data_IF_448216548068
#
_entry.id   IF_448216548068
#
_cell.length_a   1.000
_cell.length_b   1.000
_cell.length_c   1.000
_cell.angle_alpha   90.00
_cell.angle_beta   90.00
_cell.angle_gamma   90.00
#
_symmetry.space_group_name_H-M   'P 1'
#
loop_
_entity.id
_entity.type
_entity.pdbx_description
1 polymer ?
#
# COMPACT_ATOMS: atom_id res chain seq x y z
N UNK A 1 5.03 -24.16 15.41
CA UNK A 1 5.28 -22.62 15.53
C UNK A 1 4.14 -21.84 15.95
N UNK A 2 4.03 -21.28 17.27
CA UNK A 2 2.79 -20.18 17.24
C UNK A 2 3.00 -19.02 16.33
N UNK A 3 1.94 -19.02 15.22
CA UNK A 3 1.68 -17.95 13.91
C UNK A 3 1.79 -16.55 15.06
N UNK A 4 2.31 -15.33 15.01
CA UNK A 4 1.54 -14.18 15.75
C UNK A 4 1.60 -13.27 14.53
N UNK A 5 0.68 -12.37 14.89
CA UNK A 5 0.33 -10.99 14.14
C UNK A 5 0.21 -9.73 15.00
N UNK A 6 0.48 -8.43 14.37
CA UNK A 6 0.37 -7.55 15.08
C UNK A 6 -1.10 -7.39 16.05
N UNK A 7 -0.33 -6.71 16.87
CA UNK A 7 -1.33 -5.89 18.01
C UNK A 7 -1.82 -5.00 17.59
N UNK A 8 -3.46 -5.08 17.20
CA UNK A 8 -3.89 -4.20 15.79
C UNK A 8 -5.67 -4.36 16.52
N UNK A 9 -5.91 -2.81 16.07
CA UNK A 9 -7.81 -2.74 16.16
C UNK A 9 -8.55 -4.21 15.23
N UNK A 10 -9.37 -4.76 15.95
CA UNK A 10 -10.29 -5.68 15.34
C UNK A 10 -11.16 -4.70 14.73
N UNK A 11 -11.00 -3.93 13.47
CA UNK A 11 -12.19 -3.07 13.08
C UNK A 11 -13.08 -3.82 12.20
N UNK A 12 -14.39 -4.62 12.74
CA UNK A 12 -14.85 -5.19 12.39
C UNK A 12 -15.99 -3.99 11.39
N UNK A 13 -15.47 -3.38 10.73
CA UNK A 13 -16.23 -2.36 9.67
C UNK A 13 -16.13 -2.42 8.85
N UNK A 14 -14.63 -3.35 7.94
CA UNK A 14 -13.53 -2.56 6.77
C UNK A 14 -13.37 -3.56 5.85
N UNK A 15 -14.76 -5.16 6.04
CA UNK A 15 -14.02 -5.83 5.10
C UNK A 15 -15.49 -6.51 4.88
N UNK A 16 -16.35 -7.12 3.93
CA UNK A 16 -17.28 -7.19 3.57
C UNK A 16 -17.79 -7.91 4.26
N UNK A 17 -19.65 -8.13 5.32
CA UNK A 17 -19.49 -8.23 6.92
C UNK A 17 -19.87 -9.99 7.10
N UNK A 18 -18.52 -10.71 7.02
CA UNK A 18 -18.15 -11.98 6.65
C UNK A 18 -17.07 -12.85 5.96
N UNK A 19 -16.30 -11.57 6.70
CA UNK A 19 -14.59 -11.96 6.30
C UNK A 19 -13.69 -12.59 7.00
N UNK A 20 -13.87 -14.07 7.89
CA UNK A 20 -13.41 -14.65 9.07
C UNK A 20 -12.00 -13.74 9.32
N UNK A 21 -12.01 -13.02 10.75
CA UNK A 21 -10.70 -12.48 11.18
C UNK A 21 -9.34 -13.33 10.95
N UNK A 22 -9.44 -14.82 11.02
CA UNK A 22 -8.38 -14.97 10.75
C UNK A 22 -8.11 -15.43 9.17
N UNK A 23 -8.71 -14.96 8.29
CA UNK A 23 -8.40 -14.66 6.66
C UNK A 23 -7.24 -13.12 6.10
N UNK A 24 -7.79 -12.60 7.50
CA UNK A 24 -6.78 -11.35 7.37
C UNK A 24 -5.72 -11.45 8.14
N UNK A 25 -5.61 -11.89 9.69
CA UNK A 25 -4.51 -12.18 10.07
C UNK A 25 -3.72 -13.61 10.39
N UNK A 26 -4.53 -14.55 9.94
CA UNK A 26 -3.85 -15.94 9.57
C UNK A 26 -4.19 -16.42 10.91
N UNK A 27 -3.82 -17.62 11.44
CA UNK A 27 -4.39 -18.25 12.61
C UNK A 27 -3.60 -18.35 13.92
N UNK A 28 -2.42 -16.61 13.43
CA UNK A 28 -1.66 -16.53 15.02
C UNK A 28 -2.35 -15.67 16.55
N UNK A 29 -1.95 -15.23 16.80
CA UNK A 29 -2.31 -14.72 18.00
C UNK A 29 -1.46 -13.22 18.13
N UNK A 30 -2.13 -12.10 18.36
CA UNK A 30 -1.51 -11.03 18.56
C UNK A 30 -0.46 -10.82 19.19
N UNK A 31 0.35 -9.94 18.58
CA UNK A 31 1.90 -9.13 19.56
C UNK A 31 2.20 -8.10 19.51
N UNK A 32 2.58 -7.34 20.13
CA UNK A 32 3.31 -6.31 19.75
C UNK A 32 4.60 -6.41 19.44
N UNK A 33 5.37 -7.32 18.85
CA UNK A 33 6.22 -7.91 18.34
C UNK A 33 6.15 -8.46 16.86
N UNK A 34 5.54 -8.19 15.73
CA UNK A 34 4.92 -8.75 14.52
C UNK A 34 6.34 -8.56 13.49
N UNK A 35 7.50 -8.28 14.02
CA UNK A 35 9.07 -8.64 13.72
C UNK A 35 9.58 -9.73 12.75
N UNK A 36 8.43 -10.62 11.57
CA UNK A 36 8.38 -11.65 10.87
C UNK A 36 8.34 -11.85 9.74
N UNK A 37 9.61 -12.79 9.28
CA UNK A 37 9.39 -12.40 7.54
C UNK A 37 9.01 -14.03 7.51
N UNK A 38 8.12 -14.12 6.61
CA UNK A 38 7.48 -15.77 5.89
C UNK A 38 8.47 -16.02 4.19
N UNK A 39 8.73 -17.07 4.22
CA UNK A 39 9.64 -17.41 2.94
C UNK A 39 9.31 -18.44 2.55
N UNK A 40 9.12 -18.80 1.34
CA UNK A 40 8.29 -19.69 0.34
C UNK A 40 9.30 -19.78 -0.46
N UNK A 41 10.21 -20.78 -0.77
CA UNK A 41 10.84 -21.37 -1.52
C UNK A 41 10.12 -22.76 -2.81
N UNK A 42 10.98 -21.92 -4.24
CA UNK A 42 9.99 -22.83 -5.25
C UNK A 42 10.52 -24.00 -4.84
N UNK A 43 9.46 -25.53 -5.38
CA UNK A 43 9.83 -27.04 -5.30
C UNK A 43 11.08 -27.07 -6.23
N UNK A 44 11.57 -26.71 -7.07
CA UNK A 44 13.29 -26.85 -7.47
C UNK A 44 14.59 -26.46 -6.31
N UNK A 45 14.15 -25.48 -5.66
CA UNK A 45 15.03 -25.76 -4.78
C UNK A 45 15.78 -26.39 -3.67
N UNK A 46 16.84 -26.92 -3.56
CA UNK A 46 17.19 -27.58 -2.38
C UNK A 46 18.58 -27.07 -1.59
N UNK A 47 18.65 -27.20 -0.26
CA UNK A 47 19.85 -27.16 0.34
C UNK A 47 21.20 -27.28 -0.41
N UNK A 48 21.80 -26.39 -0.77
CA UNK A 48 23.09 -26.28 -0.86
C UNK A 48 23.38 -26.63 -2.88
N UNK A 49 21.72 -26.41 -3.54
CA UNK A 49 21.79 -25.87 -4.73
C UNK A 49 22.72 -24.41 -5.06
N UNK A 50 23.22 -24.47 -6.07
CA UNK A 50 23.87 -23.24 -6.82
C UNK A 50 22.77 -22.01 -7.70
N UNK A 51 21.68 -22.93 -8.00
CA UNK A 51 20.41 -22.24 -8.47
C UNK A 51 19.97 -21.19 -7.83
N UNK A 52 20.02 -19.93 -8.50
CA UNK A 52 19.65 -18.80 -8.10
C UNK A 52 17.95 -18.17 -8.26
N UNK A 53 17.31 -18.18 -7.81
CA UNK A 53 15.92 -17.74 -8.36
C UNK A 53 15.31 -15.98 -8.06
N UNK A 54 15.00 -15.52 -8.83
CA UNK A 54 14.42 -14.25 -8.17
C UNK A 54 13.17 -14.12 -7.09
N UNK A 55 13.62 -13.02 -6.41
CA UNK A 55 13.20 -12.68 -5.26
C UNK A 55 11.82 -11.73 -5.32
N UNK A 56 10.18 -12.17 -5.18
CA UNK A 56 9.16 -11.57 -4.71
C UNK A 56 8.92 -11.07 -3.38
N UNK A 57 8.88 -9.83 -3.04
CA UNK A 57 8.53 -9.27 -1.88
C UNK A 57 6.93 -9.05 -1.45
N UNK A 58 6.79 -9.17 -0.48
CA UNK A 58 4.94 -9.02 -0.25
C UNK A 58 4.75 -8.12 0.65
N UNK A 59 4.38 -6.75 0.81
CA UNK A 59 3.97 -5.87 1.54
C UNK A 59 2.53 -5.81 1.65
N UNK A 60 1.72 -6.28 2.75
CA UNK A 60 0.07 -6.66 2.81
C UNK A 60 0.16 -5.14 2.96
N UNK A 61 -1.66 -5.18 2.94
CA UNK A 61 -2.76 -4.06 3.10
C UNK A 61 -3.09 -3.70 3.73
N UNK A 62 -3.89 -2.97 4.09
CA UNK A 62 -5.24 -2.89 5.53
C UNK A 62 -5.16 -1.63 6.26
N UNK A 63 -4.82 -0.59 5.29
CA UNK A 63 -5.07 0.83 5.69
C UNK A 63 -3.88 1.38 6.49
N UNK A 64 -2.74 0.52 6.82
CA UNK A 64 -2.37 1.01 7.58
C UNK A 64 -2.53 0.48 9.11
N UNK A 65 -3.96 -0.03 9.28
CA UNK A 65 -4.39 -0.29 10.79
C UNK A 65 -4.46 -1.42 10.69
N UNK A 66 -4.41 -2.29 9.83
CA UNK A 66 -4.75 -3.91 10.19
C UNK A 66 -3.60 -5.00 8.84
N UNK A 67 -3.35 -6.11 9.49
CA UNK A 67 -3.03 -6.96 8.06
C UNK A 67 -2.11 -7.48 9.09
N UNK A 68 -1.76 -8.54 8.20
CA UNK A 68 -0.67 -9.52 8.14
C UNK A 68 0.20 -10.38 7.34
N UNK A 69 1.55 -10.44 7.44
CA UNK A 69 2.54 -11.49 6.70
C UNK A 69 1.74 -12.99 6.78
N UNK A 70 0.95 -12.99 7.41
CA UNK A 70 0.33 -14.42 7.80
C UNK A 70 -1.23 -14.54 6.90
N UNK A 71 -1.76 -13.49 6.57
CA UNK A 71 -2.89 -13.40 5.11
C UNK A 71 -2.74 -14.73 4.72
N UNK A 72 -3.92 -15.53 5.05
CA UNK A 72 -4.51 -16.81 3.93
C UNK A 72 -4.73 -15.82 2.53
N UNK A 73 -5.08 -15.25 3.04
CA UNK A 73 -5.47 -14.08 1.81
C UNK A 73 -4.22 -13.96 0.10
N UNK A 74 -3.02 -14.29 0.69
CA UNK A 74 -1.96 -14.12 0.62
C UNK A 74 -1.14 -15.19 0.76
N UNK A 75 -1.26 -16.16 0.34
CA UNK A 75 -0.63 -17.30 0.21
C UNK A 75 0.16 -17.61 -1.20
N UNK A 76 1.61 -18.41 -0.48
CA UNK A 76 2.57 -17.58 -1.71
C UNK A 76 3.09 -18.80 -2.36
N UNK A 77 2.59 -20.27 -2.11
CA UNK A 77 2.81 -21.10 -2.46
C UNK A 77 2.53 -21.91 -3.68
N UNK A 78 1.44 -21.32 -4.29
CA UNK A 78 1.04 -21.51 -5.06
C UNK A 78 1.69 -20.99 -6.77
N UNK A 79 1.80 -19.25 -6.56
CA UNK A 79 2.77 -18.72 -7.39
C UNK A 79 4.02 -18.75 -7.18
N UNK A 80 4.82 -19.18 -5.62
CA UNK A 80 6.00 -20.00 -5.92
C UNK A 80 6.70 -20.75 -7.30
N UNK A 81 5.42 -21.90 -7.05
CA UNK A 81 5.77 -22.86 -8.17
C UNK A 81 5.36 -22.57 -9.26
N UNK A 82 4.68 -22.18 -9.76
CA UNK A 82 4.54 -21.17 -10.96
C UNK A 82 5.43 -20.52 -11.52
N UNK A 83 5.89 -19.35 -11.33
CA UNK A 83 6.89 -18.90 -11.35
C UNK A 83 8.32 -18.96 -11.28
N UNK A 84 8.50 -20.12 -10.38
CA UNK A 84 9.91 -20.19 -10.12
C UNK A 84 10.70 -19.25 -9.29
N UNK A 85 10.19 -18.67 -8.71
CA UNK A 85 10.56 -17.80 -7.59
C UNK A 85 10.36 -17.47 -5.88
N UNK A 86 11.38 -17.30 -5.12
CA UNK A 86 11.53 -17.29 -3.84
C UNK A 86 10.29 -16.18 -3.19
N UNK A 87 9.29 -16.56 -2.96
CA UNK A 87 8.55 -15.47 -2.28
C UNK A 87 8.60 -15.23 -0.67
N UNK A 88 8.57 -13.44 0.02
CA UNK A 88 8.50 -13.11 1.08
C UNK A 88 7.53 -12.71 1.53
N UNK A 89 6.92 -12.71 2.46
CA UNK A 89 6.07 -11.55 2.91
C UNK A 89 6.77 -10.86 4.27
N UNK A 90 6.65 -9.82 4.39
CA UNK A 90 7.14 -9.07 5.69
C UNK A 90 6.00 -8.69 6.75
N UNK A 91 6.12 -8.71 8.04
CA UNK A 91 5.17 -8.41 9.34
C UNK A 91 5.87 -6.85 9.25
N UNK A 92 5.22 -6.33 9.92
CA UNK A 92 5.01 -4.82 10.50
C UNK A 92 4.21 -4.01 11.35
N UNK A 93 5.13 -2.91 12.15
CA UNK A 93 3.78 -3.12 13.26
C UNK A 93 2.91 -1.77 12.51
N UNK A 94 1.54 -1.98 12.80
CA UNK A 94 0.31 -1.03 12.22
C UNK A 94 -0.45 -0.50 13.26
N UNK A 95 -1.49 0.45 12.66
CA UNK A 95 -2.26 1.39 13.58
C UNK A 95 -1.34 2.18 14.55
N UNK A 96 -1.55 2.37 15.93
CA UNK A 96 -1.18 3.45 16.80
C UNK A 96 0.69 2.75 16.53
N UNK A 97 0.67 1.55 17.15
CA UNK A 97 1.98 0.99 17.02
C UNK A 97 3.26 1.03 16.31
N UNK A 98 2.65 1.00 14.87
CA UNK A 98 3.85 1.34 13.31
C UNK A 98 3.44 3.11 13.27
N UNK A 99 2.42 4.16 13.63
CA UNK A 99 2.14 4.89 13.12
C UNK A 99 1.86 6.38 14.05
N UNK A 100 1.91 6.20 14.83
CA UNK A 100 1.40 7.26 16.15
C UNK A 100 2.79 8.43 15.96
N UNK A 101 2.97 9.34 15.57
CA UNK A 101 3.45 10.91 15.84
C UNK A 101 3.25 11.95 16.21
N UNK A 102 4.28 12.33 17.00
CA UNK A 102 4.00 13.93 17.85
C UNK A 102 5.48 15.05 17.74
N UNK A 103 5.12 15.81 17.53
CA UNK A 103 6.42 16.90 17.84
C UNK A 103 6.58 16.82 19.35
N UNK A 104 5.86 17.12 19.89
CA UNK A 104 5.32 17.07 21.83
C UNK A 104 4.48 16.12 22.60
N UNK A 105 5.11 15.38 23.08
CA UNK A 105 6.64 14.73 22.94
C UNK A 105 7.04 14.22 21.64
N UNK A 106 8.45 14.17 21.58
CA UNK A 106 8.61 14.11 20.32
C UNK A 106 8.71 12.41 19.85
N UNK A 107 7.79 11.93 18.98
CA UNK A 107 7.55 10.70 18.61
C UNK A 107 7.69 10.75 17.13
N UNK A 108 8.85 10.17 16.48
CA UNK A 108 9.21 10.55 14.91
C UNK A 108 8.30 9.62 14.59
N UNK A 109 7.27 8.88 14.56
CA UNK A 109 6.48 7.90 13.80
C UNK A 109 7.34 7.51 12.42
N UNK A 110 6.49 6.29 11.88
CA UNK A 110 7.11 6.04 10.16
C UNK A 110 7.38 5.04 11.30
N UNK A 111 7.47 3.86 12.12
CA UNK A 111 7.84 3.16 12.59
C UNK A 111 7.18 1.84 11.44
N UNK A 112 6.28 1.66 11.34
CA UNK A 112 6.06 0.44 10.69
C UNK A 112 5.99 0.42 9.05
N UNK A 113 6.98 1.60 8.63
CA UNK A 113 7.83 1.51 7.42
C UNK A 113 9.23 1.61 7.65
N UNK A 114 9.35 1.77 8.88
CA UNK A 114 11.05 1.17 9.33
C UNK A 114 10.83 -0.06 9.70
N UNK A 115 9.55 -0.65 10.24
CA UNK A 115 10.15 -2.11 10.14
C UNK A 115 10.07 -2.80 8.92
N UNK A 116 9.17 -2.32 7.94
CA UNK A 116 9.06 -2.76 6.33
C UNK A 116 10.96 -3.01 6.00
N UNK A 117 11.28 -1.52 6.15
CA UNK A 117 12.44 -1.64 5.16
C UNK A 117 13.64 -2.44 6.07
N UNK A 118 14.03 -2.70 7.66
CA UNK A 118 14.82 -3.43 8.45
C UNK A 118 14.53 -4.64 7.42
N UNK A 119 12.82 -5.58 7.26
CA UNK A 119 12.65 -6.63 6.98
C UNK A 119 12.97 -6.71 5.03
N UNK A 120 13.17 -5.68 4.64
CA UNK A 120 14.25 -5.41 3.07
C UNK A 120 15.54 -5.50 3.18
N UNK A 121 16.19 -5.18 4.13
CA UNK A 121 17.28 -5.65 4.45
C UNK A 121 17.71 -6.88 5.01
N UNK A 122 17.48 -7.26 5.76
CA UNK A 122 17.27 -8.49 6.26
C UNK A 122 17.29 -9.73 4.72
N UNK A 123 16.65 -9.58 3.90
CA UNK A 123 16.39 -10.21 3.13
C UNK A 123 17.43 -10.28 2.01
N UNK A 124 17.63 -8.74 1.43
CA UNK A 124 18.45 -8.23 0.97
C UNK A 124 19.89 -9.48 1.91
N UNK A 125 20.10 -9.42 2.44
CA UNK A 125 21.31 -9.74 3.19
C UNK A 125 21.30 -11.39 3.24
N UNK A 126 20.00 -12.06 3.40
CA UNK A 126 20.13 -13.79 3.90
C UNK A 126 19.32 -14.44 2.56
N UNK A 127 18.64 -13.94 1.55
CA UNK A 127 17.47 -14.64 0.44
C UNK A 127 18.40 -15.95 0.02
N UNK A 128 20.23 -15.22 -0.34
CA UNK A 128 20.50 -16.36 -0.63
C UNK A 128 20.85 -17.93 -0.69
N UNK A 129 20.65 -18.43 1.07
CA UNK A 129 20.55 -18.56 1.89
C UNK A 129 19.09 -19.58 1.91
N UNK A 130 18.37 -19.12 1.07
CA UNK A 130 16.77 -19.89 0.75
C UNK A 130 16.94 -19.93 -0.70
N UNK A 131 18.16 -19.72 -1.69
CA UNK A 131 18.34 -19.71 -3.02
C UNK A 131 17.44 -18.62 -3.59
N UNK A 132 17.29 -17.66 -3.07
CA UNK A 132 17.12 -16.52 -3.99
C UNK A 132 18.00 -15.21 -4.42
N UNK A 133 17.75 -14.83 -5.39
CA UNK A 133 19.09 -13.92 -6.15
C UNK A 133 18.98 -12.86 -5.21
N UNK A 134 20.15 -12.28 -4.62
CA UNK A 134 19.66 -10.99 -3.69
C UNK A 134 19.78 -9.66 -4.68
N UNK A 135 20.23 -10.06 -6.16
CA UNK A 135 20.55 -9.06 -7.61
C UNK A 135 19.01 -8.74 -8.26
N UNK A 136 18.20 -9.74 -7.64
CA UNK A 136 17.14 -9.59 -8.61
C UNK A 136 15.79 -9.67 -7.28
N UNK A 137 15.71 -8.95 -6.73
CA UNK A 137 14.63 -8.34 -6.05
C UNK A 137 13.49 -7.79 -6.42
N UNK A 138 12.49 -7.90 -6.78
CA UNK A 138 10.90 -7.36 -6.65
C UNK A 138 10.35 -7.01 -5.70
N UNK A 139 10.17 -5.71 -4.77
CA UNK A 139 8.92 -4.97 -4.00
C UNK A 139 7.79 -5.15 -4.50
N UNK A 140 7.06 -5.61 -4.06
CA UNK A 140 5.25 -6.00 -4.21
C UNK A 140 4.41 -5.21 -3.13
N UNK A 141 3.22 -4.65 -3.25
CA UNK A 141 2.54 -4.00 -2.02
C UNK A 141 0.95 -4.07 -3.23
N UNK A 142 0.10 -4.26 -1.81
CA UNK A 142 -1.34 -4.32 -2.45
C UNK A 142 -1.75 -3.14 -0.95
N UNK A 143 -3.03 -1.66 -1.74
CA UNK A 143 -3.51 -0.82 -1.02
C UNK A 143 -2.40 -0.01 -0.22
N UNK A 144 -2.88 -0.40 0.96
CA UNK A 144 -1.66 -0.07 2.10
C UNK A 144 -0.21 -0.29 2.05
N UNK A 145 0.10 -1.55 1.45
CA UNK A 145 1.46 -1.84 0.96
C UNK A 145 1.28 -1.26 -0.29
N UNK A 146 0.93 -1.11 -1.00
CA UNK A 146 1.61 -0.04 -2.35
C UNK A 146 1.95 1.59 -1.81
N UNK A 147 1.23 1.86 -1.34
CA UNK A 147 1.81 3.17 -0.22
C UNK A 147 2.65 2.97 0.65
N UNK A 148 2.97 1.62 1.15
CA UNK A 148 4.20 1.77 1.79
C UNK A 148 5.51 1.14 0.59
N UNK A 149 5.22 0.99 -0.39
CA UNK A 149 6.00 0.72 -1.71
C UNK A 149 6.31 1.76 -1.90
N UNK A 150 5.56 3.25 -2.35
CA UNK A 150 5.82 4.27 -2.46
C UNK A 150 6.62 5.08 -1.67
N UNK A 151 6.00 5.09 -0.10
CA UNK A 151 7.15 5.66 0.39
C UNK A 151 8.81 5.17 1.16
N UNK A 152 8.60 3.67 0.37
CA UNK A 152 10.00 2.74 0.44
C UNK A 152 10.73 3.46 -0.81
N UNK A 153 10.15 3.85 -1.94
CA UNK A 153 10.98 4.52 -3.21
C UNK A 153 11.18 5.84 -2.45
N UNK A 154 10.52 6.67 -2.11
CA UNK A 154 11.24 8.15 -1.51
C UNK A 154 12.04 7.75 -0.28
N UNK A 155 12.34 6.73 0.70
CA UNK A 155 13.50 6.71 0.98
C UNK A 155 14.56 6.42 -0.18
N UNK A 156 14.49 5.56 -0.46
CA UNK A 156 15.45 4.50 -1.36
C UNK A 156 15.90 6.02 -1.81
N UNK A 157 15.08 6.65 -2.88
CA UNK A 157 15.93 8.10 -3.55
C UNK A 157 16.69 8.75 -3.01
N UNK A 158 16.73 9.04 -1.39
CA UNK A 158 17.67 10.06 -0.60
C UNK A 158 18.24 8.87 0.20
N UNK A 159 18.47 7.76 -0.12
CA UNK A 159 20.03 7.04 0.64
C UNK A 159 20.84 7.34 0.20
N UNK A 160 22.34 7.67 1.35
CA UNK A 160 23.62 8.61 1.52
C UNK A 160 23.85 7.96 0.35
N UNK A 161 25.61 8.75 -0.17
CA UNK A 161 26.01 8.04 -1.30
C UNK A 161 26.49 6.78 -0.95
N UNK A 162 26.56 6.02 -2.18
CA UNK A 162 27.55 5.31 -2.26
C UNK A 162 26.02 3.86 -1.75
N UNK A 163 25.28 4.36 -1.26
CA UNK A 163 24.12 3.20 -1.13
C UNK A 163 23.06 3.17 -1.68
N UNK A 164 23.00 1.42 -1.63
CA UNK A 164 22.16 1.02 -3.18
C UNK A 164 20.33 0.49 -2.30
N UNK A 165 19.85 0.43 -3.58
CA UNK A 165 18.34 0.18 -2.93
C UNK A 165 18.76 -1.19 -2.68
N UNK A 166 17.40 -2.14 -1.74
CA UNK A 166 17.60 -3.16 -1.74
C UNK A 166 16.39 -4.32 -2.40
N UNK A 167 16.21 -3.49 -3.76
CA UNK A 167 15.65 -3.68 -4.77
C UNK A 167 15.77 -3.31 -5.90
N UNK A 168 15.05 -3.87 -6.77
CA UNK A 168 15.79 -3.73 -8.56
C UNK A 168 13.73 -3.21 -9.19
N UNK A 169 13.32 -3.63 -8.53
CA UNK A 169 12.36 -3.21 -9.21
C UNK A 169 10.39 -2.99 -8.39
N UNK A 170 10.21 -2.49 -8.27
CA UNK A 170 8.89 -2.33 -7.32
C UNK A 170 7.60 -2.18 -8.25
N UNK A 171 6.12 -2.90 -7.46
CA UNK A 171 5.14 -2.92 -8.18
C UNK A 171 4.37 -2.03 -7.18
N UNK A 172 3.09 -1.76 -7.30
CA UNK A 172 2.05 -0.61 -6.60
C UNK A 172 0.88 -1.48 -6.82
N UNK A 173 -0.15 -2.25 -6.59
CA UNK A 173 -1.34 -2.53 -6.65
C UNK A 173 -2.23 -1.50 -5.71
N UNK A 174 -2.86 -0.60 -6.80
CA UNK A 174 -4.24 0.10 -6.14
C UNK A 174 -3.88 1.16 -5.40
N UNK A 175 -2.98 1.76 -4.94
CA UNK A 175 -2.77 3.33 -4.03
C UNK A 175 -1.85 4.13 -4.41
N UNK A 176 -1.25 4.83 -3.85
CA UNK A 176 -0.25 5.70 -4.07
C UNK A 176 -0.08 7.04 -2.56
N UNK A 177 0.89 8.03 -3.23
CA UNK A 177 1.00 9.29 -2.37
C UNK A 177 0.51 9.89 -3.41
N UNK A 178 -0.61 10.92 -3.04
CA UNK A 178 -0.96 12.41 -3.48
C UNK A 178 -0.39 13.40 -3.33
N UNK A 179 -0.64 13.50 -1.75
CA UNK A 179 -0.22 14.92 -0.83
C UNK A 179 0.89 14.21 -0.12
N UNK A 180 1.78 15.71 0.40
CA UNK A 180 2.60 15.02 1.17
C UNK A 180 2.11 14.69 2.66
N UNK A 181 2.52 13.70 3.40
CA UNK A 181 2.33 13.43 4.86
C UNK A 181 1.86 14.45 5.98
N UNK A 182 1.34 14.44 6.87
CA UNK A 182 1.02 15.18 7.71
C UNK A 182 2.45 15.89 8.91
N UNK A 183 3.01 16.72 9.22
CA UNK A 183 3.90 16.44 10.00
C UNK A 183 4.04 16.02 11.18
N UNK A 184 5.26 15.44 12.12
CA UNK A 184 4.54 14.91 13.31
C UNK A 184 3.80 16.44 14.17
N UNK A 185 3.94 17.97 14.36
CA UNK A 185 3.13 18.39 14.88
C UNK A 185 1.61 18.29 14.06
N UNK A 186 1.37 18.51 13.03
CA UNK A 186 0.43 18.33 12.16
C UNK A 186 -0.47 16.50 13.05
N UNK A 187 0.25 15.91 13.34
CA UNK A 187 -0.19 15.24 14.35
C UNK A 187 -0.59 14.71 15.49
N UNK A 188 0.11 15.89 16.31
CA UNK A 188 0.11 16.28 17.39
C UNK A 188 -1.86 16.04 18.41
N UNK A 189 -2.81 16.41 17.27
CA UNK A 189 -4.11 16.32 18.03
C UNK A 189 -4.54 14.72 18.02
N UNK A 190 -3.56 14.47 17.13
CA UNK A 190 -4.32 12.57 17.34
C UNK A 190 -3.74 11.71 18.15
N UNK A 191 -2.45 12.13 18.55
CA UNK A 191 -1.37 11.74 19.88
C UNK A 191 -1.97 12.17 21.02
N UNK A 192 -2.69 13.63 21.36
CA UNK A 192 -3.66 14.31 22.70
C UNK A 192 -4.83 13.50 22.42
N UNK A 193 -5.69 13.36 21.42
CA UNK A 193 -6.98 12.62 21.39
C UNK A 193 -6.26 10.82 21.99
N UNK A 194 -5.74 10.06 21.29
CA UNK A 194 -5.64 9.07 22.08
C UNK A 194 -4.55 8.91 23.65
N UNK A 195 -4.42 9.78 24.16
CA UNK A 195 -3.47 10.00 25.24
C UNK A 195 -5.26 10.30 26.36
N UNK A 196 -6.03 11.42 25.99
CA UNK A 196 -7.24 11.37 26.34
C UNK A 196 -8.04 10.42 26.70
N UNK A 197 -8.31 9.45 25.86
CA UNK A 197 -9.11 8.76 25.35
C UNK A 197 -8.83 7.10 26.34
N UNK A 198 -7.39 7.39 26.74
CA UNK A 198 -6.71 6.19 27.49
C UNK A 198 -6.74 6.99 29.04
N UNK A 199 -7.41 8.05 29.17
CA UNK A 199 -6.87 8.61 30.68
C UNK A 199 -5.99 9.19 30.81
N UNK A 200 -4.86 9.81 29.72
CA UNK A 200 -3.25 9.45 29.98
C UNK A 200 -3.46 11.56 29.79
N UNK A 201 -2.58 12.35 30.90
CA UNK A 201 -2.46 13.73 30.36
C UNK A 201 -1.40 13.80 29.24
N UNK A 202 -1.42 14.13 27.95
CA UNK A 202 0.04 13.88 27.19
C UNK A 202 0.91 15.25 27.23
N UNK A 203 0.44 16.28 28.09
CA UNK A 203 1.60 16.82 28.70
C UNK A 203 2.68 16.13 29.84
N UNK A 204 1.84 15.18 29.99
CA UNK A 204 2.75 14.22 31.52
C UNK A 204 4.29 14.18 30.85
N UNK A 205 5.09 14.80 31.71
CA UNK A 205 6.77 14.53 31.06
C UNK A 205 7.23 12.80 31.02
N UNK A 206 6.02 11.64 31.68
CA UNK A 206 6.04 10.61 31.42
C UNK A 206 5.11 9.65 30.56
N UNK A 207 4.65 10.44 29.34
CA UNK A 207 3.32 10.21 28.99
C UNK A 207 4.03 9.33 27.92
N UNK A 208 5.78 9.28 27.44
CA UNK A 208 6.08 7.60 26.31
C UNK A 208 6.18 6.76 27.26
N UNK A 209 6.49 6.98 28.85
CA UNK A 209 7.08 5.94 29.29
C UNK A 209 5.25 4.95 29.89
N UNK A 210 4.36 5.83 30.32
CA UNK A 210 3.72 5.33 30.66
C UNK A 210 2.39 4.82 29.48
N UNK A 211 2.57 5.01 28.00
CA UNK A 211 2.10 4.82 26.42
C UNK A 211 2.80 3.15 26.27
N UNK A 212 3.96 3.47 27.18
CA UNK A 212 4.90 1.94 26.67
C UNK A 212 5.00 0.90 28.21
N UNK A 213 4.57 0.96 28.97
CA UNK A 213 4.23 0.46 30.41
C UNK A 213 3.06 -0.77 30.13
N UNK A 214 3.20 -2.10 29.59
CA UNK A 214 2.19 -2.93 29.09
C UNK A 214 1.70 -3.34 30.09
N UNK A 215 1.96 -3.51 31.34
CA UNK A 215 1.56 -3.89 33.10
C UNK A 215 0.11 -2.96 33.19
N UNK A 216 0.53 -1.91 33.06
CA UNK A 216 -0.27 -0.86 32.93
C UNK A 216 -1.44 -0.45 31.92
N UNK A 217 -0.96 -0.43 30.76
CA UNK A 217 -1.77 0.12 29.41
C UNK A 217 -1.48 -1.38 28.82
N UNK A 218 -1.69 -2.39 28.45
CA UNK A 218 -1.47 -3.81 27.57
C UNK A 218 -2.15 -3.39 26.35
N UNK A 219 -1.87 -3.57 25.09
CA UNK A 219 -2.00 -3.30 23.81
C UNK A 219 -3.38 -3.15 23.09
N UNK A 220 -4.72 -3.79 24.20
CA UNK A 220 -5.43 -4.52 24.01
C UNK A 220 -6.57 -2.92 24.60
N UNK A 221 -6.30 -2.43 25.51
CA UNK A 221 -6.81 -1.09 25.82
C UNK A 221 -6.79 0.18 24.62
N UNK A 222 -5.09 0.41 23.93
CA UNK A 222 -5.20 1.10 23.34
C UNK A 222 -5.97 1.05 22.07
N UNK A 223 -6.32 -1.00 21.32
CA UNK A 223 -6.72 -1.37 20.34
C UNK A 223 -8.19 -1.04 20.55
N UNK A 224 -8.66 -1.18 21.43
CA UNK A 224 -10.48 -0.66 22.35
C UNK A 224 -10.95 0.69 21.82
N UNK A 225 -9.47 1.45 22.79
CA UNK A 225 -10.24 2.83 22.66
C UNK A 225 -10.39 3.16 20.81
N UNK A 226 -9.92 2.88 19.74
CA UNK A 226 -9.50 3.04 18.69
C UNK A 226 -10.84 2.62 18.12
N UNK A 227 -10.99 1.14 18.35
CA UNK A 227 -11.84 0.28 17.59
C UNK A 227 -13.84 1.30 18.25
N UNK A 228 -13.40 1.62 19.13
CA UNK A 228 -14.64 2.35 20.09
C UNK A 228 -14.76 3.62 19.36
N UNK A 229 -13.72 4.36 19.33
CA UNK A 229 -14.39 5.34 18.49
C UNK A 229 -14.03 6.54 19.33
N UNK A 230 -14.18 6.28 20.56
CA UNK A 230 -13.29 7.04 21.41
C UNK A 230 -12.43 8.54 21.26
N UNK A 231 -11.34 8.14 20.56
CA UNK A 231 -10.59 8.65 19.67
C UNK A 231 -11.07 10.20 18.94
N UNK A 232 -12.18 9.37 18.49
CA UNK A 232 -12.74 10.17 17.32
C UNK A 232 -12.62 10.36 16.06
N UNK A 233 -14.16 10.41 15.00
CA UNK A 233 -13.39 10.05 13.71
C UNK A 233 -12.59 10.77 12.77
N UNK A 234 -12.34 11.76 13.16
CA UNK A 234 -11.33 12.55 12.39
C UNK A 234 -9.60 11.60 13.04
N UNK A 235 -9.30 10.51 13.57
CA UNK A 235 -8.63 10.32 14.31
C UNK A 235 -8.61 9.34 14.90
N UNK A 236 -9.12 8.33 14.39
CA UNK A 236 -9.25 6.48 14.34
C UNK A 236 -8.50 5.54 13.32
N UNK A 237 -7.49 6.94 12.18
CA UNK A 237 -6.74 6.35 11.63
C UNK A 237 -5.40 6.89 11.53
N UNK A 238 -4.33 6.12 11.45
CA UNK A 238 -3.16 6.38 11.91
C UNK A 238 -2.21 6.15 10.57
N UNK A 239 -1.63 7.50 10.07
CA UNK A 239 -0.71 7.17 8.72
C UNK A 239 0.61 7.85 8.80
N UNK A 240 1.33 7.43 7.67
CA UNK A 240 2.39 7.95 7.53
C UNK A 240 2.69 9.33 7.88
N UNK A 241 3.63 9.76 8.30
CA UNK A 241 4.13 11.33 9.02
C UNK A 241 5.43 11.87 8.11
N UNK A 242 5.66 13.13 7.50
CA UNK A 242 6.85 13.50 7.11
C UNK A 242 7.98 14.07 8.15
N UNK A 243 8.54 13.26 8.25
CA UNK A 243 10.03 13.59 8.93
C UNK A 243 11.68 13.26 7.93
N UNK A 244 12.57 14.02 8.62
CA UNK A 244 13.39 14.42 8.55
C UNK A 244 14.53 13.08 7.60
N UNK A 245 13.98 12.11 8.78
CA UNK A 245 14.94 10.87 8.49
C UNK A 245 14.61 10.30 7.68
N UNK A 246 13.18 10.12 7.06
CA UNK A 246 12.30 9.04 6.70
C UNK A 246 12.64 9.02 4.90
N UNK A 247 11.11 10.04 4.76
CA UNK A 247 11.36 10.58 3.14
C UNK A 247 12.09 12.29 2.93
N UNK A 248 12.27 12.41 3.63
CA UNK A 248 13.18 14.13 4.07
C UNK A 248 12.06 15.53 3.96
N UNK A 249 12.45 16.55 4.78
CA UNK A 249 11.32 17.61 4.42
C UNK A 249 11.57 18.85 3.50
N UNK A 250 13.06 18.88 3.11
CA UNK A 250 13.23 20.23 1.86
C UNK A 250 14.01 19.02 0.38
N UNK A 251 13.82 19.06 -0.66
CA UNK A 251 12.14 19.51 -1.22
C UNK A 251 11.16 18.24 -0.29
N UNK A 252 10.07 19.00 -0.18
CA UNK A 252 9.33 17.29 0.35
C UNK A 252 8.92 15.98 -0.45
N UNK A 253 8.33 15.34 0.12
CA UNK A 253 8.25 14.39 -0.87
C UNK A 253 7.65 14.62 -2.21
N UNK A 254 6.40 15.25 -2.18
CA UNK A 254 5.33 15.68 -3.48
C UNK A 254 6.42 16.39 -4.60
N UNK A 255 7.46 17.65 -4.05
CA UNK A 255 7.93 18.33 -5.03
C UNK A 255 9.38 17.58 -5.39
N UNK A 256 9.87 16.66 -4.62
CA UNK A 256 10.97 15.67 -4.99
C UNK A 256 10.26 15.42 -6.37
N UNK A 257 9.25 14.46 -6.46
CA UNK A 257 8.96 13.02 -6.89
C UNK A 257 8.68 14.21 -8.47
N UNK A 258 7.81 15.33 -8.58
CA UNK A 258 7.72 16.18 -9.48
C UNK A 258 9.15 16.39 -10.52
N UNK A 259 9.54 16.78 -9.30
CA UNK A 259 11.06 17.67 -10.23
C UNK A 259 11.81 16.64 -10.74
N UNK A 260 11.41 15.83 -10.89
CA UNK A 260 12.12 14.52 -11.66
C UNK A 260 13.67 14.11 -11.01
N UNK A 261 14.01 14.65 -10.39
CA UNK A 261 14.89 13.99 -9.20
C UNK A 261 14.93 13.09 -8.23
N UNK A 262 13.42 12.86 -8.27
CA UNK A 262 13.15 11.38 -7.36
C UNK A 262 13.61 10.40 -8.49
N UNK A 263 13.06 10.14 -9.77
CA UNK A 263 13.05 9.34 -10.69
C UNK A 263 14.98 9.07 -11.17
N UNK A 264 15.73 10.05 -11.06
CA UNK A 264 16.70 10.10 -11.66
C UNK A 264 17.83 9.22 -10.51
N UNK A 265 17.16 9.90 -8.91
CA UNK A 265 17.99 9.25 -7.62
C UNK A 265 17.33 7.50 -7.60
N UNK A 266 16.31 7.68 -7.76
CA UNK A 266 15.84 5.77 -8.34
C UNK A 266 16.70 5.26 -9.25
N UNK A 267 16.86 5.29 -10.31
CA UNK A 267 17.65 5.01 -11.02
C UNK A 267 19.43 4.66 -10.81
N UNK A 268 20.09 6.27 -9.65
CA UNK A 268 21.30 6.41 -9.60
C UNK A 268 21.34 5.02 -8.01
N UNK A 269 20.10 4.72 -7.26
CA UNK A 269 20.21 3.67 -6.63
C UNK A 269 20.00 2.51 -7.01
N UNK A 270 19.79 1.55 -8.05
CA UNK A 270 20.04 0.64 -9.00
C UNK A 270 18.12 -0.21 -9.30
N UNK A 271 17.48 0.85 -8.44
CA UNK A 271 15.74 0.31 -9.23
C UNK A 271 15.68 0.83 -10.85
N UNK A 272 15.15 -0.34 -11.42
CA UNK A 272 15.26 -0.30 -13.04
C UNK A 272 13.96 0.16 -13.00
N UNK A 273 13.03 0.03 -12.76
CA UNK A 273 11.88 -0.42 -12.91
C UNK A 273 10.01 -0.21 -12.19
N UNK A 274 9.46 0.37 -11.97
CA UNK A 274 8.15 0.79 -11.16
C UNK A 274 6.88 0.45 -12.31
N UNK A 275 6.17 -0.75 -11.63
CA UNK A 275 4.99 -1.31 -12.32
C UNK A 275 3.62 -0.73 -11.19
N UNK A 276 3.11 0.35 -11.98
CA UNK A 276 1.79 0.69 -11.01
C UNK A 276 0.03 0.34 -11.52
N UNK A 277 -0.77 0.18 -10.84
CA UNK A 277 -2.22 0.18 -11.75
C UNK A 277 -2.98 -0.02 -10.72
N UNK A 278 -4.50 -0.06 -11.32
CA UNK A 278 -5.32 -0.48 -10.65
C UNK A 278 -6.75 -0.88 -11.46
N UNK A 279 -8.22 -0.99 -10.18
CA UNK A 279 -9.54 -1.74 -10.73
C UNK A 279 -10.25 -0.98 -11.37
N UNK A 280 -10.95 -1.44 -12.33
CA UNK A 280 -11.66 -0.32 -13.00
C UNK A 280 -12.92 0.20 -12.37
N UNK A 281 -13.13 -0.84 -10.91
CA UNK A 281 -14.63 -0.64 -9.81
C UNK A 281 -13.72 -0.11 -8.34
N UNK A 282 -13.07 0.47 -8.15
CA UNK A 282 -12.23 0.21 -6.68
C UNK A 282 -13.25 1.16 -5.92
N UNK A 283 -13.63 1.82 -6.35
CA UNK A 283 -14.73 2.30 -5.51
C UNK A 283 -15.78 1.86 -4.81
N UNK A 284 -16.12 0.48 -5.02
CA UNK A 284 -16.95 -0.62 -4.26
C UNK A 284 -16.52 -0.31 -2.64
N UNK A 285 -15.40 -1.11 -2.57
CA UNK A 285 -14.66 -1.12 -1.03
C UNK A 285 -14.25 0.15 -0.26
N UNK A 286 -13.87 1.06 -0.91
CA UNK A 286 -13.70 2.88 -0.54
C UNK A 286 -15.27 3.19 -0.21
N UNK A 287 -16.04 3.01 -0.33
CA UNK A 287 -17.42 3.10 -0.10
C UNK A 287 -17.86 2.51 1.29
N UNK A 288 -17.81 1.22 1.10
CA UNK A 288 -17.94 0.50 2.33
C UNK A 288 -17.12 0.63 3.79
N UNK A 289 -15.89 1.46 3.76
CA UNK A 289 -14.61 1.27 4.55
C UNK A 289 -15.16 2.47 5.22
N UNK A 290 -15.82 3.45 5.22
CA UNK A 290 -15.99 4.73 5.76
C UNK A 290 -17.30 4.64 5.50
N UNK A 291 -18.34 4.64 6.58
CA UNK A 291 -19.85 4.46 6.38
C UNK A 291 -20.00 6.02 6.48
N UNK A 292 -20.96 6.70 6.10
CA UNK A 292 -21.43 8.03 5.86
C UNK A 292 -23.28 8.42 5.72
N UNK A 293 -23.82 9.01 6.30
CA UNK A 293 -25.01 9.80 7.11
C UNK A 293 -25.40 10.68 6.37
N UNK A 294 -24.40 11.84 6.13
CA UNK A 294 -24.79 13.07 6.16
C UNK A 294 -23.10 13.46 4.66
N UNK A 295 -22.89 14.46 4.18
CA UNK A 295 -22.20 15.44 3.27
C UNK A 295 -21.64 15.42 4.62
N UNK A 296 -21.28 15.57 5.91
CA UNK A 296 -20.29 16.26 6.56
C UNK A 296 -19.03 15.12 7.14
N UNK A 297 -20.03 13.65 6.97
CA UNK A 297 -19.02 12.69 6.98
C UNK A 297 -17.90 12.32 5.91
N UNK A 298 -18.34 12.63 4.89
CA UNK A 298 -17.23 12.74 3.51
C UNK A 298 -16.03 14.02 4.21
N UNK A 299 -16.44 14.76 4.75
CA UNK A 299 -15.46 15.81 4.98
C UNK A 299 -14.46 15.27 6.08
N UNK A 300 -15.23 15.08 7.17
CA UNK A 300 -14.55 14.21 8.43
C UNK A 300 -13.40 12.97 7.83
N UNK A 301 -14.53 11.85 7.33
CA UNK A 301 -13.22 10.73 6.40
C UNK A 301 -12.10 10.89 5.43
N UNK A 302 -12.60 12.24 4.95
CA UNK A 302 -10.94 12.55 3.84
C UNK A 302 -10.33 13.37 4.86
N UNK A 303 -10.28 14.32 6.15
CA UNK A 303 -9.48 14.35 6.86
C UNK A 303 -9.12 13.18 7.64
N UNK A 304 -9.11 12.00 7.72
CA UNK A 304 -8.29 11.14 8.26
C UNK A 304 -7.25 11.09 7.08
N UNK A 305 -6.93 11.41 6.13
CA UNK A 305 -5.51 10.88 5.11
C UNK A 305 -4.85 12.32 4.68
N UNK A 306 -5.73 13.23 4.43
CA UNK A 306 -5.22 14.47 4.10
C UNK A 306 -5.71 15.79 4.63
N UNK A 307 -4.76 16.68 4.93
CA UNK A 307 -4.88 18.41 5.04
C UNK A 307 -6.11 19.03 5.26
N UNK A 308 -6.11 19.74 6.12
CA UNK A 308 -7.78 20.40 6.25
C UNK A 308 -8.03 21.21 4.74
N UNK A 309 -6.66 21.77 4.28
CA UNK A 309 -7.34 22.71 2.83
C UNK A 309 -6.70 21.85 1.90
N UNK A 310 -6.59 20.37 1.69
CA UNK A 310 -6.57 19.89 0.66
C UNK A 310 -7.81 19.15 0.36
N UNK A 311 -8.82 19.35 1.53
CA UNK A 311 -9.92 18.31 1.62
C UNK A 311 -10.41 19.14 1.12
N UNK A 312 -10.45 20.96 1.93
CA UNK A 312 -11.31 21.38 0.90
C UNK A 312 -11.59 21.88 -0.40
N UNK A 313 -10.17 22.07 -1.10
CA UNK A 313 -10.08 22.04 -2.17
C UNK A 313 -10.50 21.04 -3.11
N UNK A 314 -10.23 19.85 -2.63
CA UNK A 314 -10.63 18.48 -3.22
C UNK A 314 -12.62 18.57 -3.40
N UNK A 315 -13.02 19.07 -2.07
CA UNK A 315 -14.56 19.12 -2.36
C UNK A 315 -14.97 19.70 -3.36
N UNK A 316 -14.78 21.24 -3.69
CA UNK A 316 -14.66 22.21 -4.98
C UNK A 316 -14.72 21.32 -5.70
N UNK A 317 -14.05 20.04 -6.69
CA UNK A 317 -13.98 19.80 -7.45
C UNK A 317 -15.16 18.76 -7.50
N UNK A 318 -15.85 18.06 -6.39
CA UNK A 318 -17.30 17.47 -6.74
C UNK A 318 -18.28 18.02 -6.83
N UNK A 319 -19.58 17.27 -6.78
CA UNK A 319 -20.50 17.58 -6.80
C UNK A 319 -21.20 17.71 -5.06
N UNK A 320 -22.16 19.11 -4.70
CA UNK A 320 -22.16 19.17 -3.41
C UNK A 320 -23.32 18.67 -2.89
N UNK A 321 -24.43 17.94 -4.15
CA UNK A 321 -25.60 17.25 -3.33
C UNK A 321 -25.27 16.31 -4.02
N UNK A 322 -24.84 14.85 -3.70
CA UNK A 322 -25.08 14.10 -3.92
C UNK A 322 -25.81 12.68 -3.99
N UNK A 323 -26.71 12.47 -5.04
CA UNK A 323 -27.92 11.44 -4.37
C UNK A 323 -27.79 10.59 -4.15
N UNK A 324 -26.06 9.76 -3.73
CA UNK A 324 -26.41 8.45 -2.87
C UNK A 324 -24.91 8.72 -2.87
N UNK A 325 -24.89 9.09 -1.30
CA UNK A 325 -23.54 9.12 -0.50
C UNK A 325 -22.96 8.19 -0.48
N UNK A 326 -22.92 7.16 -0.33
CA UNK A 326 -22.67 5.47 -0.33
C UNK A 326 -21.65 5.89 -1.60
N UNK A 327 -21.96 6.09 -2.89
CA UNK A 327 -21.71 5.69 -4.15
C UNK A 327 -20.48 6.98 -4.32
N UNK A 328 -21.12 8.33 -3.59
CA UNK A 328 -19.97 9.58 -3.65
C UNK A 328 -18.88 9.29 -2.78
N UNK A 329 -19.17 8.64 -1.19
CA UNK A 329 -17.83 8.44 -0.69
C UNK A 329 -16.77 7.46 -1.38
N UNK A 330 -17.32 6.22 -1.84
CA UNK A 330 -16.40 5.47 -2.80
C UNK A 330 -15.77 6.03 -3.91
N UNK A 331 -16.18 6.89 -4.52
CA UNK A 331 -15.88 7.91 -5.79
C UNK A 331 -14.73 8.68 -5.25
N UNK A 332 -15.13 9.97 -4.13
CA UNK A 332 -13.86 10.23 -3.91
C UNK A 332 -12.86 9.83 -2.95
N UNK A 333 -12.89 8.77 -2.68
CA UNK A 333 -11.74 7.85 -1.72
C UNK A 333 -11.11 7.01 -2.92
N UNK A 334 -11.71 6.54 -3.50
CA UNK A 334 -11.10 6.08 -4.82
C UNK A 334 -10.59 6.70 -5.62
N UNK A 335 -10.99 7.96 -5.95
CA UNK A 335 -10.24 8.85 -6.62
C UNK A 335 -8.74 9.36 -5.81
N UNK A 336 -8.76 9.86 -4.71
CA UNK A 336 -7.69 10.38 -4.09
C UNK A 336 -6.85 9.28 -3.68
N UNK A 337 -7.56 8.07 -3.35
CA UNK A 337 -6.16 7.19 -2.16
C UNK A 337 -5.63 6.32 -3.76
N UNK A 338 -6.27 6.36 -4.68
CA UNK A 338 -5.89 5.01 -5.99
C UNK A 338 -5.75 5.69 -7.55
N UNK A 339 -6.46 6.20 -7.94
CA UNK A 339 -6.51 6.36 -9.27
C UNK A 339 -6.09 8.13 -9.55
N UNK A 340 -6.05 8.82 -8.90
CA UNK A 340 -5.07 10.32 -8.75
C UNK A 340 -3.55 9.58 -8.43
N UNK A 341 -3.74 9.12 -7.17
CA UNK A 341 -2.01 9.14 -6.80
C UNK A 341 -1.33 7.87 -7.89
N UNK A 342 -1.88 7.04 -8.40
CA UNK A 342 -1.00 5.64 -9.15
C UNK A 342 -0.69 6.93 -10.79
N UNK A 343 -1.36 7.77 -11.19
CA UNK A 343 -1.36 8.77 -12.29
C UNK A 343 -0.35 9.41 -12.44
N UNK A 344 -0.04 10.01 -10.95
CA UNK A 344 0.41 11.17 -10.79
C UNK A 344 2.10 10.53 -10.65
N UNK A 345 2.13 9.67 -9.74
CA UNK A 345 3.38 8.41 -9.81
C UNK A 345 3.99 8.13 -11.74
N UNK A 346 3.37 7.40 -11.99
CA UNK A 346 3.21 7.36 -13.60
C UNK A 346 4.05 8.43 -14.47
N UNK A 347 2.77 9.68 -14.17
CA UNK A 347 3.55 10.75 -14.92
C UNK A 347 4.89 10.79 -14.56
N UNK A 348 5.11 11.43 -13.37
CA UNK A 348 6.25 11.87 -12.97
C UNK A 348 7.56 11.24 -13.33
N UNK A 349 7.28 9.97 -13.27
CA UNK A 349 8.08 8.45 -13.69
C UNK A 349 8.47 8.98 -14.87
N UNK A 350 7.47 9.06 -16.32
CA UNK A 350 7.71 9.12 -17.20
C UNK A 350 7.80 10.37 -18.04
N UNK A 351 8.13 11.54 -16.71
CA UNK A 351 8.47 12.37 -17.57
C UNK A 351 9.83 13.25 -17.65
N UNK A 352 10.46 12.30 -16.37
CA UNK A 352 11.69 11.88 -15.95
C UNK A 352 12.81 10.71 -16.41
N UNK A 353 11.38 10.00 -17.50
CA UNK A 353 12.39 9.32 -18.59
C UNK A 353 12.72 7.81 -17.54
N UNK A 354 12.48 7.75 -16.88
CA UNK A 354 12.14 6.49 -15.98
C UNK A 354 11.17 5.53 -16.32
N UNK A 355 11.76 3.87 -16.54
CA UNK A 355 10.79 2.99 -16.93
C UNK A 355 9.25 2.73 -16.10
N UNK A 356 8.58 3.25 -16.40
CA UNK A 356 7.25 2.87 -15.88
C UNK A 356 6.52 2.16 -16.63
N UNK A 357 5.53 1.10 -15.98
CA UNK A 357 4.16 0.21 -16.47
C UNK A 357 3.07 0.57 -16.12
N UNK A 358 2.03 1.59 -16.14
CA UNK A 358 0.60 1.09 -15.80
C UNK A 358 0.28 -0.01 -16.61
N UNK A 359 -1.14 -1.04 -15.83
CA UNK A 359 -2.20 -1.50 -15.70
C UNK A 359 -3.24 -1.12 -15.19
N UNK A 360 -4.63 -1.74 -15.89
CA UNK A 360 -5.76 -2.04 -15.13
C UNK A 360 -6.13 -3.30 -15.19
N UNK A 361 -6.89 -4.14 -14.03
CA UNK A 361 -7.83 -4.97 -13.92
C UNK A 361 -8.65 -4.52 -14.34
N UNK A 362 -9.74 -4.95 -15.22
CA UNK A 362 -11.17 -4.97 -15.54
C UNK A 362 -12.09 -6.70 -15.38
N UNK A 363 -11.06 -7.26 -14.84
CA UNK A 363 -11.57 -8.83 -14.83
C UNK A 363 -11.55 -9.35 -13.24
N UNK A 364 -12.10 -10.46 -12.77
CA UNK A 364 -11.36 -11.12 -11.60
C UNK A 364 -12.16 -12.32 -12.00
N UNK A 365 -11.56 -13.49 -11.12
CA UNK A 365 -12.23 -15.00 -11.51
C UNK A 365 -13.61 -15.12 -10.85
N UNK A 366 -14.80 -15.58 -11.41
CA UNK A 366 -16.10 -15.50 -11.36
C UNK A 366 -16.59 -15.94 -10.17
N UNK A 367 -15.97 -17.22 -9.31
CA UNK A 367 -15.94 -16.81 -8.07
C UNK A 367 -15.69 -15.86 -7.27
N UNK A 368 -15.18 -15.07 -7.10
CA UNK A 368 -14.45 -13.97 -6.50
C UNK A 368 -15.63 -12.58 -7.00
N UNK A 369 -16.11 -12.64 -8.35
CA UNK A 369 -16.97 -12.16 -8.43
C UNK A 369 -18.52 -11.98 -8.76
N UNK A 370 -18.70 -13.37 -8.32
CA UNK A 370 -19.95 -13.79 -7.76
C UNK A 370 -20.57 -13.51 -6.09
N UNK A 371 -19.32 -13.08 -5.10
CA UNK A 371 -19.28 -12.82 -4.15
C UNK A 371 -19.53 -11.27 -3.71
N UNK A 372 -19.19 -10.38 -4.70
CA UNK A 372 -18.91 -8.82 -4.44
C UNK A 372 -19.76 -8.26 -5.72
N UNK A 373 -20.24 -9.23 -6.94
CA UNK A 373 -20.80 -8.21 -8.06
C UNK A 373 -19.67 -7.00 -8.73
N UNK A 374 -18.41 -6.66 -8.56
CA UNK A 374 -17.72 -5.79 -8.54
C UNK A 374 -16.40 -6.17 -9.36
N UNK A 375 -15.31 -5.75 -9.97
CA UNK A 375 -13.84 -5.73 -10.25
C UNK A 375 -13.46 -4.61 -9.18
N UNK A 376 -13.40 -5.02 -7.80
CA UNK A 376 -13.35 -4.01 -7.14
C UNK A 376 -11.62 -4.49 -6.19
N UNK A 377 -11.56 -3.37 -5.52
CA UNK A 377 -9.90 -2.76 -4.35
C UNK A 377 -9.46 -4.21 -4.26
N UNK A 378 -8.47 -5.16 -4.29
CA UNK A 378 -7.94 -5.78 -3.44
C UNK A 378 -8.33 -7.13 -4.49
N UNK A 379 -9.27 -7.03 -4.79
CA UNK A 379 -9.76 -8.78 -5.70
C UNK A 379 -8.64 -9.30 -6.71
N UNK A 380 -8.21 -8.81 -6.94
CA UNK A 380 -7.11 -8.44 -7.60
C UNK A 380 -5.49 -9.62 -7.00
N UNK A 381 -6.37 -9.81 -5.83
CA UNK A 381 -4.71 -10.42 -5.00
C UNK A 381 -5.16 -11.85 -5.69
N UNK A 382 -6.39 -12.20 -6.14
CA UNK A 382 -6.49 -13.68 -6.78
C UNK A 382 -6.02 -14.09 -7.60
N UNK A 383 -5.02 -12.83 -8.21
CA UNK A 383 -4.87 -13.43 -9.78
C UNK A 383 -3.53 -13.35 -9.27
N UNK A 384 -2.35 -12.30 -8.55
CA UNK A 384 -1.49 -11.58 -8.16
C UNK A 384 -0.65 -13.05 -7.55
N UNK A 385 -1.63 -13.37 -6.49
CA UNK A 385 -0.92 -14.74 -5.79
C UNK A 385 -1.28 -16.33 -6.33
N UNK A 386 -1.96 -16.47 -7.72
CA UNK A 386 -2.39 -16.95 -7.95
C UNK A 386 -3.19 -18.50 -7.29
N UNK A 387 -4.33 -17.70 -6.81
CA UNK A 387 -4.96 -18.60 -5.75
C UNK A 387 -6.18 -19.74 -6.45
N UNK A 388 -5.45 -20.66 -6.57
CA UNK A 388 -5.94 -21.85 -7.47
C UNK A 388 -7.47 -22.10 -6.81
N UNK A 389 -7.43 -21.86 -5.41
CA UNK A 389 -9.14 -22.71 -4.82
C UNK A 389 -10.20 -21.79 -4.98
N UNK A 390 -10.04 -20.64 -5.61
CA UNK A 390 -11.15 -19.42 -6.14
C UNK A 390 -10.70 -19.32 -7.46
N UNK A 391 -10.28 -20.13 -8.53
CA UNK A 391 -9.82 -20.02 -9.89
C UNK A 391 -10.20 -21.15 -10.77
N UNK A 392 -11.09 -21.04 -11.49
CA UNK A 392 -11.41 -22.72 -12.40
C UNK A 392 -10.53 -22.54 -13.05
N UNK A 393 -10.59 -23.78 -13.78
CA UNK A 393 -9.15 -24.66 -14.98
C UNK A 393 -9.42 -23.53 -16.05
N UNK A 394 -10.29 -23.24 -16.58
CA UNK A 394 -9.88 -22.35 -17.79
C UNK A 394 -9.78 -20.49 -17.48
N UNK A 395 -10.03 -20.08 -16.39
CA UNK A 395 -9.92 -18.87 -15.59
C UNK A 395 -8.16 -18.69 -15.32
N UNK A 396 -7.68 -20.46 -14.90
CA UNK A 396 -6.29 -19.92 -14.27
C UNK A 396 -5.45 -19.91 -15.95
N UNK A 397 -5.73 -20.53 -16.97
CA UNK A 397 -4.63 -20.26 -18.14
C UNK A 397 -5.07 -18.59 -18.67
N UNK A 398 -6.42 -17.75 -18.17
CA UNK A 398 -6.26 -16.84 -18.26
C UNK A 398 -4.73 -15.64 -17.10
N UNK A 399 -5.29 -16.20 -16.18
CA UNK A 399 -4.32 -15.83 -15.05
C UNK A 399 -2.77 -15.91 -15.11
N UNK A 400 -2.48 -17.10 -15.93
CA UNK A 400 -0.76 -17.20 -16.25
C UNK A 400 -0.10 -16.68 -17.41
N UNK A 401 -1.10 -16.42 -18.47
CA UNK A 401 -1.40 -15.46 -19.57
C UNK A 401 -1.45 -13.80 -18.92
N UNK A 402 -1.50 -13.58 -17.99
CA UNK A 402 -1.62 -12.15 -17.48
C UNK A 402 -0.21 -11.86 -16.62
N UNK A 403 0.12 -12.96 -15.98
CA UNK A 403 1.37 -12.63 -15.20
C UNK A 403 2.63 -13.21 -16.05
N UNK A 404 2.13 -13.84 -17.06
CA UNK A 404 3.51 -13.42 -17.97
C UNK A 404 3.55 -12.37 -18.88
N UNK A 405 2.16 -11.65 -19.30
CA UNK A 405 2.11 -10.85 -20.15
C UNK A 405 2.52 -9.45 -19.26
N UNK A 406 2.15 -9.59 -18.11
CA UNK A 406 2.76 -7.90 -17.55
C UNK A 406 4.25 -8.18 -17.07
N UNK A 407 4.86 -9.15 -16.76
CA UNK A 407 6.50 -9.43 -16.72
C UNK A 407 7.50 -9.08 -18.12
N UNK A 408 6.69 -9.56 -19.19
CA UNK A 408 6.92 -9.07 -20.60
C UNK A 408 6.73 -7.72 -20.57
N UNK A 409 5.55 -6.87 -20.36
CA UNK A 409 5.79 -5.58 -21.07
C UNK A 409 6.36 -4.67 -19.91
N UNK A 410 6.80 -5.29 -18.69
CA UNK A 410 7.70 -4.75 -17.55
C UNK A 410 8.89 -4.59 -18.06
N UNK A 411 9.43 -5.79 -18.67
CA UNK A 411 10.72 -5.88 -19.17
C UNK A 411 10.81 -5.23 -20.60
N UNK A 412 9.66 -5.00 -21.53
CA UNK A 412 9.90 -3.90 -22.36
C UNK A 412 10.40 -2.94 -22.53
N UNK A 413 9.34 -2.44 -20.94
CA UNK A 413 9.82 -0.81 -20.31
C UNK A 413 11.11 -0.49 -20.33
N UNK A 414 11.77 -1.51 -19.01
CA UNK A 414 13.09 -1.77 -18.84
C UNK A 414 13.62 -1.46 -19.83
N UNK A 415 13.77 -1.99 -21.35
CA UNK A 415 14.61 -1.94 -22.25
C UNK A 415 14.60 -0.90 -23.34
N UNK A 416 13.54 -0.02 -22.72
CA UNK A 416 12.87 0.74 -23.52
C UNK A 416 12.41 0.64 -25.34
N UNK A 417 12.02 -0.71 -25.11
CA UNK A 417 11.44 -1.20 -26.84
C UNK A 417 10.04 -1.33 -26.76
N UNK A 418 9.44 -1.22 -25.03
CA UNK A 418 7.98 -1.03 -25.61
C UNK A 418 7.01 0.40 -26.23
N UNK A 419 6.64 0.24 -27.53
CA UNK A 419 6.29 1.14 -27.84
C UNK A 419 4.68 2.40 -27.54
N UNK A 420 4.14 1.30 -27.29
CA UNK A 420 2.55 1.56 -26.72
C UNK A 420 3.00 2.27 -25.25
N UNK A 421 3.91 2.15 -24.09
CA UNK A 421 4.40 2.74 -22.87
C UNK A 421 4.74 4.24 -23.07
N UNK A 422 5.10 4.32 -24.83
CA UNK A 422 5.52 5.94 -24.72
C UNK A 422 4.50 6.94 -25.01
N UNK A 423 3.50 6.31 -24.42
CA UNK A 423 2.18 7.16 -24.39
C UNK A 423 1.51 7.10 -22.70
N UNK A 424 1.81 7.70 -21.85
CA UNK A 424 1.69 7.75 -20.31
C UNK A 424 -0.13 7.78 -20.71
N UNK A 425 -0.87 8.08 -21.66
CA UNK A 425 -2.28 7.86 -21.60
C UNK A 425 -2.86 6.31 -21.88
N UNK A 426 -1.91 6.09 -22.30
CA UNK A 426 -2.06 4.21 -22.46
C UNK A 426 -1.96 3.36 -21.18
N UNK A 427 -3.21 2.58 -21.02
CA UNK A 427 -2.66 1.54 -20.28
C UNK A 427 -2.65 -0.38 -20.08
N UNK A 428 -2.09 -0.96 -19.93
CA UNK A 428 -2.02 -2.40 -20.52
C UNK A 428 -3.27 -3.13 -19.80
N UNK A 429 -4.05 -3.63 -20.22
CA UNK A 429 -5.16 -3.54 -19.51
C UNK A 429 -5.23 -5.49 -19.69
N UNK A 430 -6.31 -5.90 -18.68
CA UNK A 430 -7.07 -7.09 -18.63
C UNK A 430 -8.72 -6.67 -18.75
N UNK A 431 -9.16 -7.25 -19.77
CA UNK A 431 -10.71 -6.22 -19.68
C UNK A 431 -11.06 -7.15 -19.31
N UNK A 432 -12.60 -7.04 -19.28
CA UNK A 432 -14.21 -7.97 -18.46
C UNK A 432 -14.02 -9.33 -19.88
N UNK A 433 -13.61 -9.02 -20.66
CA UNK A 433 -13.71 -10.27 -21.28
C UNK A 433 -12.63 -11.23 -21.54
N UNK A 434 -11.69 -10.61 -20.33
CA UNK A 434 -10.38 -12.00 -20.41
C UNK A 434 -9.30 -11.30 -21.23
N UNK A 435 -9.49 -10.60 -22.19
CA UNK A 435 -8.67 -10.26 -23.23
C UNK A 435 -7.59 -9.62 -22.78
N UNK A 436 -6.36 -9.22 -23.27
CA UNK A 436 -5.02 -8.93 -22.95
C UNK A 436 -4.49 -7.36 -23.81
N UNK A 437 -4.37 -6.47 -23.50
CA UNK A 437 -3.62 -5.09 -24.32
C UNK A 437 -3.85 -3.93 -24.03
N UNK A 438 -3.16 -2.77 -24.36
CA UNK A 438 -3.14 -2.14 -24.56
C UNK A 438 -4.56 -0.96 -24.91
N UNK A 439 -4.89 -0.06 -24.42
CA UNK A 439 -5.87 0.49 -24.01
C UNK A 439 -5.85 2.05 -23.89
N UNK A 440 -6.45 3.43 -24.32
CA UNK A 440 -6.34 4.31 -23.78
C UNK A 440 -6.99 4.51 -22.42
N UNK A 441 -6.36 5.13 -21.37
CA UNK A 441 -7.20 5.45 -19.96
C UNK A 441 -8.27 6.25 -20.18
N UNK A 442 -9.07 5.60 -20.10
CA UNK A 442 -10.68 6.81 -20.02
C UNK A 442 -10.76 7.47 -19.20
N UNK A 443 -10.59 7.73 -18.10
CA UNK A 443 -10.66 8.67 -16.67
C UNK A 443 -9.00 8.99 -16.76
N UNK A 444 -8.04 9.52 -17.43
CA UNK A 444 -6.80 10.19 -17.51
C UNK A 444 -7.47 11.52 -17.43
N UNK A 445 -8.19 12.00 -18.05
CA UNK A 445 -8.42 13.75 -18.20
C UNK A 445 -9.84 14.09 -16.90
N UNK A 446 -10.55 13.10 -16.86
CA UNK A 446 -11.23 12.84 -15.65
C UNK A 446 -10.36 13.42 -13.99
N UNK A 447 -9.42 12.39 -13.78
CA UNK A 447 -8.62 12.35 -12.36
C UNK A 447 -7.65 13.39 -12.74
N UNK A 448 -7.12 13.31 -13.75
CA UNK A 448 -6.24 14.74 -13.96
C UNK A 448 -6.83 15.97 -13.33
N UNK A 449 -8.58 16.73 -13.43
CA UNK A 449 -9.20 17.62 -12.72
C UNK A 449 -8.53 18.17 -11.97
N UNK A 450 -8.51 17.08 -10.65
CA UNK A 450 -8.44 17.19 -9.31
C UNK A 450 -7.32 17.63 -9.25
N UNK A 451 -6.37 17.59 -10.29
CA UNK A 451 -4.58 18.01 -9.70
C UNK A 451 -4.96 19.50 -9.24
N UNK A 452 -5.25 20.24 -9.34
CA UNK A 452 -5.88 21.64 -9.22
C UNK A 452 -6.06 21.89 -7.70
N UNK A 453 -6.69 20.62 -6.95
CA UNK A 453 -6.56 20.69 -5.74
C UNK A 453 -5.59 20.96 -5.03
N UNK A 454 -4.49 20.00 -5.62
CA UNK A 454 -3.49 20.44 -4.56
C UNK A 454 -2.28 21.26 -4.88
N UNK A 455 -1.74 21.26 -3.99
CA UNK A 455 -0.33 22.23 -3.77
C UNK A 455 0.60 22.05 -4.83
N UNK A 456 1.17 23.15 -5.37
CA UNK A 456 2.34 22.72 -6.29
C UNK A 456 1.85 21.62 -7.18
N UNK A 457 0.90 21.49 -7.93
CA UNK A 457 0.66 20.84 -9.29
C UNK A 457 0.09 21.64 -10.20
N UNK A 458 0.33 22.67 -10.58
CA UNK A 458 0.04 23.77 -11.17
C UNK A 458 0.54 24.01 -12.34
#
# INVERSE_FOLDING_TARGET
>A
MECQDCAQPNDGILIPPRTPYQNLVGLGNPTENPLYVNIVCPPGWSPGSDRKYPVKIYIHGGFLQLGSPHELNSQAEYIAKESETVHVNIGYRVSAFGFLASDEPRLDGNFGFKDQWLGLLWVRDNIECFGGDPTNIQLTGLSAGAHSVHQILHHVSRLPEGEKSPFQSATLQSNGMMANPATPAGQRPQFDALCHSLGLDPRSPTILSQLRDTSALPFNKITQVIESGEIGTEFDTFRGTRDSTWTGDSPDPMTWQRSGEFARALKAKGVRSVVVGDLTEEWFIYAMTHPVYSYADVEANLRKFYPRDVVARLLECYETEPQNLFRFMGKVLSDCQVYLPTRLLARDLYNAGFPVLRYEIGWVPQAVYSSIGYVTHGLDRTIWADRQTLISQPEHLVVLAWLDAIDAQRKAVEEGTSTDAQDIKRVFALKKDMSMGWKDDARWDEVKGLIAALPGEN
#
